data_IF_732251231311
#
_entry.id   IF_732251231311
#
_cell.length_a   1.000
_cell.length_b   1.000
_cell.length_c   1.000
_cell.angle_alpha   90.00
_cell.angle_beta   90.00
_cell.angle_gamma   90.00
#
_symmetry.space_group_name_H-M   'P 1'
#
loop_
_entity.id
_entity.type
_entity.pdbx_description
1 polymer ?
#
# COMPACT_ATOMS: atom_id res chain seq x y z
N UNK A 1 37.36 -50.56 -37.37
CA UNK A 1 36.51 -50.28 -36.86
C UNK A 1 36.61 -49.18 -35.54
N UNK A 2 35.98 -47.87 -35.53
CA UNK A 2 36.55 -46.97 -34.30
C UNK A 2 37.05 -47.31 -33.27
N UNK A 3 38.24 -47.24 -32.70
CA UNK A 3 38.03 -46.53 -31.69
C UNK A 3 37.53 -44.89 -31.11
N UNK A 4 36.86 -44.97 -30.55
CA UNK A 4 36.53 -43.05 -29.98
C UNK A 4 36.98 -43.22 -28.63
N UNK A 5 37.80 -42.10 -28.76
CA UNK A 5 38.27 -41.30 -27.88
C UNK A 5 37.23 -40.74 -27.34
N UNK A 6 36.87 -40.77 -26.16
CA UNK A 6 36.21 -40.02 -25.21
C UNK A 6 37.04 -38.97 -24.16
N UNK A 7 36.62 -37.79 -24.83
CA UNK A 7 37.06 -36.97 -23.78
C UNK A 7 36.91 -36.56 -22.69
N UNK A 8 37.92 -36.74 -21.95
CA UNK A 8 37.97 -36.58 -20.30
C UNK A 8 37.26 -35.49 -19.86
N UNK A 9 35.78 -35.52 -19.07
CA UNK A 9 35.12 -34.53 -18.69
C UNK A 9 35.62 -33.80 -17.60
N UNK A 10 36.61 -32.63 -17.53
CA UNK A 10 36.71 -32.71 -16.11
C UNK A 10 35.09 -31.69 -15.60
N UNK A 11 34.96 -32.48 -14.23
CA UNK A 11 33.57 -32.24 -13.33
C UNK A 11 34.27 -31.06 -13.01
N UNK A 12 33.73 -29.55 -12.86
CA UNK A 12 34.36 -28.14 -12.50
C UNK A 12 32.97 -28.56 -11.71
N UNK A 13 33.12 -28.87 -10.40
CA UNK A 13 32.53 -28.35 -9.03
C UNK A 13 32.82 -27.35 -9.25
N UNK A 14 31.82 -25.93 -9.23
CA UNK A 14 31.55 -24.91 -9.16
C UNK A 14 30.81 -25.18 -7.23
N UNK A 15 31.17 -24.93 -6.60
CA UNK A 15 31.18 -24.96 -4.88
C UNK A 15 30.52 -23.38 -5.01
N UNK A 16 29.55 -23.02 -5.57
CA UNK A 16 28.53 -21.68 -4.43
C UNK A 16 28.48 -21.91 -3.33
N UNK A 17 29.77 -21.49 -2.43
CA UNK A 17 29.35 -20.80 -0.88
C UNK A 17 28.86 -19.48 -1.22
N UNK A 18 27.58 -19.82 -1.47
CA UNK A 18 26.61 -18.62 -0.81
C UNK A 18 26.48 -18.62 0.96
N UNK A 19 27.54 -18.01 1.29
CA UNK A 19 27.29 -17.66 2.79
C UNK A 19 25.63 -17.27 2.68
N UNK A 20 25.28 -18.01 3.01
CA UNK A 20 23.47 -17.41 3.30
C UNK A 20 23.46 -17.04 5.09
N UNK A 21 24.34 -15.31 4.83
CA UNK A 21 23.99 -15.06 6.05
C UNK A 21 23.19 -15.01 6.76
N UNK A 22 22.22 -15.79 7.23
CA UNK A 22 20.66 -15.92 7.80
C UNK A 22 21.25 -15.11 9.68
N UNK A 23 20.24 -13.49 9.33
CA UNK A 23 20.44 -13.32 10.27
C UNK A 23 19.28 -14.15 11.47
N UNK A 24 19.68 -13.76 13.19
CA UNK A 24 19.03 -15.25 13.90
C UNK A 24 17.45 -14.82 13.93
N UNK A 25 17.18 -16.53 13.57
CA UNK A 25 15.49 -16.57 14.07
C UNK A 25 14.98 -16.13 15.38
N UNK A 26 15.92 -15.76 15.95
CA UNK A 26 15.33 -14.89 17.53
C UNK A 26 14.75 -13.37 16.86
N UNK A 27 15.48 -12.86 16.08
CA UNK A 27 15.30 -11.34 15.31
C UNK A 27 14.24 -11.99 14.43
N UNK A 28 14.20 -12.57 13.49
CA UNK A 28 13.45 -12.80 12.58
C UNK A 28 11.84 -12.88 12.90
N UNK A 29 11.67 -13.52 13.91
CA UNK A 29 10.14 -14.15 14.72
C UNK A 29 9.27 -13.08 15.29
N UNK A 30 10.30 -11.78 15.21
CA UNK A 30 9.45 -10.34 15.43
C UNK A 30 8.39 -10.06 14.93
N UNK A 31 7.18 -8.94 14.36
CA UNK A 31 6.71 -8.06 14.00
C UNK A 31 6.62 -6.85 14.36
N UNK A 32 7.34 -6.53 15.50
CA UNK A 32 7.56 -5.05 16.21
C UNK A 32 8.94 -4.92 16.50
N UNK A 33 9.56 -3.96 16.63
CA UNK A 33 10.92 -3.61 17.63
C UNK A 33 10.59 -3.31 18.98
N UNK A 34 9.37 -3.09 19.66
CA UNK A 34 8.93 -2.63 20.63
C UNK A 34 9.14 -3.97 21.77
N UNK A 35 8.56 -5.24 20.89
CA UNK A 35 8.16 -6.39 21.35
C UNK A 35 9.35 -7.15 21.31
N UNK A 36 10.39 -7.00 20.17
CA UNK A 36 11.62 -7.48 20.57
C UNK A 36 12.59 -6.90 21.24
N UNK A 37 12.87 -5.67 21.41
CA UNK A 37 13.54 -5.21 22.59
C UNK A 37 13.08 -5.57 23.75
N UNK A 38 11.66 -5.79 24.21
CA UNK A 38 11.97 -6.00 25.53
C UNK A 38 11.97 -7.77 25.58
N UNK A 39 11.10 -8.42 25.07
CA UNK A 39 11.73 -9.67 25.25
C UNK A 39 13.29 -9.87 25.02
N UNK A 40 13.96 -9.34 24.42
CA UNK A 40 15.57 -9.32 24.79
C UNK A 40 16.26 -8.77 26.07
N UNK A 41 15.20 -7.92 26.22
CA UNK A 41 15.78 -6.99 27.36
C UNK A 41 15.68 -7.82 28.68
N UNK A 42 14.23 -8.74 28.84
CA UNK A 42 14.23 -9.52 29.75
C UNK A 42 14.82 -10.96 29.78
N UNK A 43 15.68 -11.41 29.03
CA UNK A 43 16.80 -12.43 28.46
C UNK A 43 17.91 -11.83 28.83
N UNK A 44 17.72 -10.75 28.35
CA UNK A 44 19.55 -10.18 28.96
C UNK A 44 19.57 -10.11 30.71
N UNK A 45 18.40 -9.51 31.14
CA UNK A 45 18.28 -9.05 32.77
C UNK A 45 18.65 -10.68 33.46
N UNK A 46 17.42 -11.26 33.02
CA UNK A 46 17.96 -12.79 33.66
C UNK A 46 19.14 -13.35 33.51
N UNK A 47 20.01 -13.18 32.53
CA UNK A 47 21.37 -13.99 31.90
C UNK A 47 22.17 -13.08 32.89
N UNK A 48 21.99 -12.07 33.20
CA UNK A 48 23.60 -10.84 33.93
C UNK A 48 22.78 -11.07 35.68
N UNK A 49 21.65 -11.67 35.73
CA UNK A 49 21.41 -11.68 36.81
C UNK A 49 20.78 -13.02 37.88
N UNK A 50 22.30 -13.88 37.43
CA UNK A 50 22.25 -15.01 38.36
C UNK A 50 21.29 -14.79 39.98
N UNK A 51 21.21 -13.42 40.69
CA UNK A 51 20.72 -13.18 42.08
C UNK A 51 20.05 -11.82 42.14
N UNK A 52 18.83 -12.09 41.69
CA UNK A 52 17.71 -11.92 42.38
C UNK A 52 17.77 -10.06 42.17
N UNK A 53 17.39 -9.38 41.03
CA UNK A 53 16.80 -8.18 40.76
C UNK A 53 15.75 -8.35 40.28
N UNK A 54 14.44 -7.97 41.64
CA UNK A 54 13.26 -8.33 41.35
C UNK A 54 12.09 -6.88 40.86
N UNK A 55 12.87 -6.04 39.89
CA UNK A 55 12.39 -5.03 39.61
C UNK A 55 10.87 -5.54 38.33
N UNK A 56 10.21 -5.30 39.00
CA UNK A 56 8.72 -5.62 37.65
C UNK A 56 8.68 -4.88 36.10
N UNK A 57 9.55 -4.17 36.22
CA UNK A 57 9.54 -2.82 34.95
C UNK A 57 11.04 -2.88 34.31
N UNK A 58 10.95 -2.91 32.89
CA UNK A 58 12.48 -2.49 32.25
C UNK A 58 12.89 -1.39 32.46
N UNK A 59 13.66 -1.11 32.58
CA UNK A 59 14.70 0.28 32.39
C UNK A 59 14.67 0.62 31.16
N UNK A 60 14.84 2.11 30.69
CA UNK A 60 15.13 2.22 29.41
C UNK A 60 16.14 1.82 29.10
N UNK A 61 17.34 2.12 29.69
CA UNK A 61 18.72 1.43 29.52
C UNK A 61 18.70 0.00 29.03
N UNK A 62 17.98 -0.98 29.98
CA UNK A 62 18.38 -2.20 29.53
C UNK A 62 17.50 -2.57 27.88
N UNK A 63 16.19 -1.37 27.47
CA UNK A 63 16.04 -1.62 26.12
C UNK A 63 16.73 -1.08 25.29
N UNK A 64 17.72 -0.44 25.35
CA UNK A 64 18.66 0.38 24.64
C UNK A 64 19.53 -0.91 24.62
N UNK A 65 20.64 -1.56 25.53
CA UNK A 65 21.48 -2.18 25.50
C UNK A 65 21.03 -3.72 24.77
N UNK A 66 19.51 -3.95 24.76
CA UNK A 66 18.79 -4.92 23.74
C UNK A 66 18.79 -4.10 22.08
N UNK A 67 18.71 -2.95 22.03
CA UNK A 67 19.02 -2.33 20.61
C UNK A 67 20.63 -2.54 20.09
N UNK A 68 21.16 -1.82 21.02
CA UNK A 68 22.61 -1.89 20.63
C UNK A 68 23.17 -3.42 20.56
N UNK A 69 22.73 -4.13 21.34
CA UNK A 69 22.81 -6.16 20.40
C UNK A 69 22.60 -6.40 19.75
N UNK A 70 21.50 -5.91 19.40
CA UNK A 70 20.86 -6.64 17.87
C UNK A 70 21.73 -5.57 16.57
N UNK A 71 22.11 -4.38 16.81
CA UNK A 71 22.63 -3.77 15.68
C UNK A 71 24.22 -4.35 15.76
N UNK A 72 24.46 -4.82 16.64
CA UNK A 72 25.80 -5.30 16.84
C UNK A 72 25.75 -6.82 15.91
N UNK A 73 24.63 -7.60 16.25
CA UNK A 73 24.51 -8.36 15.75
C UNK A 73 24.61 -8.49 14.25
N UNK A 74 23.66 -7.83 13.60
CA UNK A 74 22.95 -7.37 12.29
C UNK A 74 24.28 -6.55 11.64
N UNK A 75 25.32 -5.59 12.04
CA UNK A 75 26.43 -5.26 11.37
C UNK A 75 27.74 -6.09 11.57
N UNK A 76 27.77 -7.04 12.50
CA UNK A 76 28.78 -8.18 11.95
C UNK A 76 28.34 -9.17 11.25
N UNK A 77 27.49 -9.58 10.89
CA UNK A 77 26.92 -10.18 9.91
C UNK A 77 27.12 -9.08 8.58
N UNK A 78 26.48 -8.69 8.25
CA UNK A 78 26.04 -7.50 6.58
C UNK A 78 27.22 -6.84 6.76
N UNK A 79 28.22 -6.39 7.56
CA UNK A 79 29.70 -5.49 7.66
C UNK A 79 31.12 -6.04 8.03
N UNK A 80 30.85 -7.25 8.29
CA UNK A 80 32.21 -7.92 8.47
C UNK A 80 33.30 -7.65 8.38
N UNK A 81 33.74 -7.18 6.78
CA UNK A 81 34.97 -6.51 6.27
C UNK A 81 35.11 -5.42 6.78
N UNK A 82 34.13 -4.10 6.98
CA UNK A 82 34.32 -3.23 7.21
C UNK A 82 34.44 -3.05 9.07
N UNK A 83 34.30 -3.68 9.61
CA UNK A 83 34.01 -3.84 11.30
C UNK A 83 35.44 -4.86 11.64
N UNK A 84 36.01 -5.91 10.38
CA UNK A 84 37.41 -6.02 10.88
C UNK A 84 38.38 -5.34 10.62
N UNK A 85 38.62 -4.53 9.81
CA UNK A 85 39.27 -3.07 9.35
C UNK A 85 39.37 -2.42 10.25
N UNK A 86 37.97 -2.13 10.73
CA UNK A 86 38.09 -1.04 11.86
C UNK A 86 38.43 -1.48 13.04
N UNK A 87 38.05 -2.62 13.42
CA UNK A 87 39.07 -3.57 15.05
C UNK A 87 40.54 -3.04 14.93
N UNK A 88 40.67 -3.55 13.98
CA UNK A 88 42.26 -3.14 13.59
C UNK A 88 43.24 -1.92 13.15
N UNK A 89 41.97 -0.90 13.46
CA UNK A 89 42.55 0.92 13.47
C UNK A 89 43.46 1.07 11.94
N UNK A 90 42.52 -0.10 10.54
CA UNK A 90 42.87 0.10 9.44
C UNK A 90 41.58 1.10 9.00
N UNK A 91 42.07 1.49 7.67
CA UNK A 91 40.48 1.96 6.83
C UNK A 91 39.71 1.16 6.30
N UNK A 92 38.48 1.33 6.32
CA UNK A 92 37.72 0.82 5.42
C UNK A 92 37.94 1.25 4.15
N UNK A 93 37.62 -0.14 3.07
CA UNK A 93 38.24 -0.22 1.89
C UNK A 93 37.20 0.86 1.15
N UNK A 94 38.04 1.28 -0.28
CA UNK A 94 37.03 2.33 -1.10
C UNK A 94 36.18 1.98 -1.54
N UNK A 95 35.97 0.55 -2.03
CA UNK A 95 34.93 -0.30 -2.67
C UNK A 95 33.75 -0.60 -1.92
N UNK A 96 33.90 0.11 -0.41
CA UNK A 96 32.92 -0.37 0.26
C UNK A 96 31.96 1.03 0.01
N UNK A 97 30.32 0.38 -0.16
CA UNK A 97 29.43 1.07 -0.08
C UNK A 97 30.08 2.13 1.20
N UNK A 98 29.67 1.63 2.62
CA UNK A 98 29.95 2.66 3.65
C UNK A 98 31.25 3.97 3.65
N UNK A 99 32.21 3.80 2.75
CA UNK A 99 33.98 4.36 2.67
C UNK A 99 32.95 5.92 2.51
N UNK A 100 32.26 6.36 1.81
CA UNK A 100 31.83 7.43 1.60
C UNK A 100 31.23 7.98 3.13
N UNK A 101 30.77 7.61 3.73
CA UNK A 101 30.21 7.61 5.40
C UNK A 101 31.35 7.97 6.26
N UNK A 102 32.64 7.85 6.04
CA UNK A 102 33.90 7.89 6.91
C UNK A 102 33.30 6.89 8.57
N UNK A 103 33.09 5.68 8.30
CA UNK A 103 32.97 4.86 9.09
C UNK A 103 33.78 4.75 10.35
N UNK A 104 33.13 4.65 11.73
CA UNK A 104 33.89 4.16 12.83
C UNK A 104 33.13 3.29 13.63
N UNK A 105 33.81 2.92 14.55
CA UNK A 105 32.98 2.07 16.13
C UNK A 105 33.13 3.11 17.23
N UNK A 106 32.16 3.02 17.71
CA UNK A 106 31.98 3.47 19.03
C UNK A 106 32.73 2.83 20.23
N UNK A 107 32.06 3.68 21.70
CA UNK A 107 32.58 2.94 22.60
C UNK A 107 31.80 1.26 22.96
N UNK A 108 30.99 1.36 22.37
CA UNK A 108 29.96 -0.16 22.52
C UNK A 108 30.10 -0.97 21.09
N UNK A 109 31.08 -0.74 20.12
CA UNK A 109 31.39 -1.57 19.40
C UNK A 109 30.19 -1.65 18.13
N UNK A 110 29.52 -0.57 18.21
CA UNK A 110 28.48 -0.51 17.08
C UNK A 110 29.11 0.37 16.10
N UNK A 111 28.67 -0.12 14.50
CA UNK A 111 29.41 1.13 13.34
C UNK A 111 28.19 2.07 13.10
N UNK A 112 29.27 3.36 13.28
CA UNK A 112 28.44 4.68 12.78
C UNK A 112 29.15 5.52 12.04
N UNK A 113 27.98 6.38 11.65
CA UNK A 113 28.51 7.22 10.98
C UNK A 113 29.36 8.02 11.11
N UNK A 114 30.56 8.92 10.66
CA UNK A 114 31.61 9.76 10.74
C UNK A 114 30.83 11.40 9.82
N UNK A 115 31.59 12.34 10.46
CA UNK A 115 31.67 13.56 9.50
C UNK A 115 31.70 14.80 10.35
N UNK A 116 31.45 15.99 9.64
CA UNK A 116 31.99 17.05 9.85
C UNK A 116 30.95 18.03 11.37
N UNK A 117 30.20 17.24 11.51
CA UNK A 117 29.40 17.49 13.12
C UNK A 117 29.34 17.50 13.88
N UNK A 118 30.62 17.28 14.32
CA UNK A 118 31.11 16.87 15.81
C UNK A 118 31.00 17.89 16.63
N UNK A 119 30.82 19.26 16.16
CA UNK A 119 30.73 20.27 17.14
C UNK A 119 29.36 20.65 17.04
N UNK A 120 28.52 20.24 16.83
CA UNK A 120 26.95 20.83 16.41
C UNK A 120 26.50 20.78 18.01
N UNK A 121 25.43 21.32 18.26
CA UNK A 121 24.76 21.46 19.35
C UNK A 121 23.37 20.26 18.99
N UNK A 122 23.84 18.99 18.76
CA UNK A 122 22.82 17.48 18.60
C UNK A 122 23.30 16.76 19.48
N UNK A 123 22.53 15.72 19.36
CA UNK A 123 22.89 14.28 20.32
C UNK A 123 23.51 14.02 19.82
N UNK A 124 24.39 12.78 20.49
CA UNK A 124 25.86 12.23 19.99
C UNK A 124 24.95 11.07 18.49
N UNK A 125 23.96 10.39 18.93
CA UNK A 125 23.10 9.82 17.89
C UNK A 125 22.96 10.64 16.42
N UNK A 126 22.70 11.99 16.40
CA UNK A 126 22.27 12.51 15.42
C UNK A 126 23.19 12.83 14.67
N UNK A 127 24.54 13.16 15.40
CA UNK A 127 25.63 13.71 14.96
C UNK A 127 26.35 12.44 13.94
N UNK A 128 26.38 11.57 15.36
CA UNK A 128 27.20 10.08 14.16
C UNK A 128 25.75 8.91 14.29
N UNK A 129 25.01 8.62 13.56
CA UNK A 129 23.89 8.01 13.86
C UNK A 129 24.73 6.63 13.45
N UNK A 130 23.71 5.50 13.94
CA UNK A 130 24.23 4.35 14.10
C UNK A 130 23.88 3.39 12.76
N UNK A 131 24.87 2.94 11.79
CA UNK A 131 24.47 2.20 10.38
C UNK A 131 23.81 1.08 10.68
N UNK A 132 22.38 0.98 10.12
CA UNK A 132 21.54 -0.15 9.68
C UNK A 132 22.19 -0.82 8.44
N UNK A 133 21.93 -1.98 8.69
CA UNK A 133 22.07 -2.73 7.03
C UNK A 133 20.93 -2.51 6.51
N UNK A 134 20.47 -2.38 4.89
CA UNK A 134 19.04 -1.90 4.15
C UNK A 134 18.84 -3.34 4.06
N UNK A 135 19.22 -4.75 4.11
CA UNK A 135 18.50 -5.94 3.90
C UNK A 135 17.80 -6.48 4.89
N UNK A 136 18.55 -6.25 6.09
CA UNK A 136 18.47 -6.50 7.68
C UNK A 136 16.64 -6.76 8.50
N UNK A 137 16.64 -7.86 8.49
CA UNK A 137 14.82 -7.22 9.25
C UNK A 137 15.18 -6.18 10.26
N UNK A 138 15.81 -6.21 11.21
CA UNK A 138 15.88 -5.36 12.34
C UNK A 138 16.02 -3.98 11.48
N UNK A 139 16.25 -3.80 10.74
CA UNK A 139 15.83 -2.24 9.15
C UNK A 139 14.93 -2.29 9.15
N UNK A 140 13.98 -3.29 8.72
CA UNK A 140 12.54 -3.12 8.47
C UNK A 140 11.80 -2.94 9.95
N UNK A 141 12.32 -3.38 11.44
CA UNK A 141 11.33 -3.46 12.46
C UNK A 141 11.50 -1.35 12.78
N UNK A 142 12.98 -1.05 12.81
CA UNK A 142 13.21 0.30 12.81
C UNK A 142 12.71 0.83 12.01
N UNK A 143 12.32 1.09 10.64
CA UNK A 143 11.16 1.50 9.64
C UNK A 143 10.23 1.84 10.02
N UNK A 144 9.49 0.46 10.12
CA UNK A 144 7.72 0.27 10.53
C UNK A 144 7.60 1.04 11.75
N UNK A 145 8.06 1.01 12.91
CA UNK A 145 8.79 1.76 14.28
C UNK A 145 8.76 3.32 13.71
N UNK A 146 9.48 4.05 13.37
CA UNK A 146 9.28 5.15 13.08
C UNK A 146 8.21 5.61 11.70
N UNK A 147 7.71 4.92 10.85
CA UNK A 147 6.17 4.73 10.31
C UNK A 147 4.98 5.20 11.23
N UNK A 148 4.90 4.03 12.17
CA UNK A 148 4.05 4.25 13.04
C UNK A 148 3.99 5.46 14.14
N UNK A 149 5.26 5.62 14.43
CA UNK A 149 4.88 7.05 15.72
C UNK A 149 5.34 8.17 14.58
N UNK A 150 5.52 8.29 13.25
CA UNK A 150 5.00 9.50 12.28
C UNK A 150 3.60 9.29 12.03
N UNK A 151 2.69 8.99 12.78
CA UNK A 151 1.20 8.40 12.20
C UNK A 151 1.20 8.38 10.89
N UNK A 152 1.89 6.95 10.00
CA UNK A 152 1.56 6.76 8.62
C UNK A 152 2.27 8.21 8.23
N UNK A 153 3.50 8.74 8.22
CA UNK A 153 3.98 9.73 7.57
C UNK A 153 4.52 9.14 6.26
N UNK A 154 4.88 10.04 5.36
CA UNK A 154 5.16 9.94 4.41
C UNK A 154 6.98 9.87 4.50
N UNK A 155 7.67 9.18 3.08
CA UNK A 155 9.24 8.88 3.14
C UNK A 155 9.73 9.82 3.55
N UNK A 156 9.42 11.22 3.13
CA UNK A 156 10.45 12.21 4.21
C UNK A 156 10.40 12.37 5.41
N UNK A 157 9.13 12.56 6.41
CA UNK A 157 9.18 12.19 7.52
C UNK A 157 9.39 11.09 8.59
N UNK A 158 9.09 10.36 7.61
CA UNK A 158 9.92 8.70 8.20
C UNK A 158 11.04 8.44 8.22
N UNK A 159 11.90 9.17 7.07
CA UNK A 159 13.31 9.00 6.96
C UNK A 159 14.37 10.21 7.69
N UNK A 160 13.27 10.92 8.32
CA UNK A 160 13.85 12.35 8.84
C UNK A 160 13.71 11.90 10.64
N UNK A 161 12.63 10.78 11.05
CA UNK A 161 12.87 10.97 12.08
C UNK A 161 13.96 9.47 12.63
N UNK A 162 14.25 8.78 11.39
CA UNK A 162 15.06 7.57 11.33
C UNK A 162 16.40 8.12 11.27
N UNK A 163 16.70 9.49 10.79
CA UNK A 163 17.95 9.62 10.90
C UNK A 163 18.54 10.50 12.41
N UNK A 164 17.69 10.69 13.03
CA UNK A 164 17.58 11.17 14.30
C UNK A 164 18.99 9.92 14.99
N UNK A 165 18.70 9.16 14.58
CA UNK A 165 19.73 7.59 15.30
C UNK A 165 20.39 6.64 14.34
N UNK A 166 19.59 6.63 13.42
CA UNK A 166 20.29 5.65 12.61
C UNK A 166 20.32 6.21 10.66
N UNK A 167 21.64 5.28 10.37
CA UNK A 167 21.57 5.73 8.53
C UNK A 167 21.25 4.45 8.38
N UNK A 168 20.88 3.86 6.90
CA UNK A 168 20.79 3.00 6.22
C UNK A 168 21.15 3.56 4.89
N UNK A 169 22.20 2.45 4.56
CA UNK A 169 22.50 2.97 3.31
C UNK A 169 21.15 2.82 2.15
N UNK A 170 21.20 3.56 1.02
CA UNK A 170 20.67 3.65 0.35
C UNK A 170 18.93 4.25 1.15
N UNK A 171 18.97 4.65 2.14
CA UNK A 171 17.79 4.56 2.94
C UNK A 171 16.44 5.69 2.45
N UNK A 172 16.18 6.44 1.49
CA UNK A 172 15.22 6.77 0.92
C UNK A 172 14.57 5.32 0.14
N UNK A 173 15.14 4.86 -0.55
CA UNK A 173 14.39 3.86 -1.15
C UNK A 173 13.91 2.56 -0.74
N UNK A 174 14.34 1.94 0.63
CA UNK A 174 14.68 1.18 1.45
C UNK A 174 13.45 1.64 2.08
N UNK A 175 13.33 2.99 2.63
CA UNK A 175 11.92 3.54 3.48
C UNK A 175 10.82 3.40 2.58
N UNK A 176 10.85 3.69 1.41
CA UNK A 176 9.90 4.14 0.24
C UNK A 176 9.17 2.68 -0.11
N UNK A 177 10.23 1.35 -0.50
CA UNK A 177 9.22 0.06 -0.53
C UNK A 177 8.97 -0.12 0.89
N UNK A 178 9.55 -0.23 1.28
CA UNK A 178 8.28 -0.57 2.87
C UNK A 178 7.66 -0.01 3.51
N UNK A 179 7.13 1.70 2.97
CA UNK A 179 5.99 2.29 2.71
C UNK A 179 4.88 2.15 2.01
N UNK A 180 5.60 1.35 1.14
CA UNK A 180 4.80 0.76 -0.22
C UNK A 180 3.69 -0.48 -0.05
N UNK A 181 4.20 -0.90 1.35
CA UNK A 181 3.60 -2.45 1.53
C UNK A 181 2.97 -2.06 2.99
N UNK A 182 2.65 -0.54 3.39
CA UNK A 182 1.87 -0.60 4.11
C UNK A 182 0.07 -0.87 3.91
N UNK A 183 -0.24 -1.61 4.05
CA UNK A 183 -1.83 -1.49 3.93
C UNK A 183 -2.49 -0.61 4.22
N UNK A 184 -2.37 0.14 5.48
CA UNK A 184 -3.44 1.47 5.89
C UNK A 184 -2.73 2.88 5.11
N UNK A 185 -1.90 2.57 4.26
CA UNK A 185 -1.25 3.72 3.71
C UNK A 185 -1.46 3.35 2.16
N UNK A 186 -1.60 2.33 1.91
CA UNK A 186 -1.66 1.73 0.32
C UNK A 186 -3.22 2.13 0.15
N UNK A 187 -4.39 2.17 1.14
CA UNK A 187 -5.83 2.07 1.48
C UNK A 187 -6.10 3.75 1.52
N UNK A 188 -5.21 4.37 2.14
CA UNK A 188 -5.60 6.10 2.15
C UNK A 188 -5.17 6.57 0.90
N UNK A 189 -3.97 6.19 0.06
CA UNK A 189 -3.45 6.72 -1.36
C UNK A 189 -4.51 5.64 -2.23
N UNK A 190 -5.80 5.02 -2.08
CA UNK A 190 -6.29 4.71 -2.97
C UNK A 190 -7.26 5.64 -3.90
N UNK A 191 -6.89 6.13 -5.02
CA UNK A 191 -7.41 6.68 -5.86
C UNK A 191 -8.74 6.47 -6.82
N UNK A 192 -9.51 7.06 -6.95
CA UNK A 192 -11.20 6.41 -7.58
C UNK A 192 -10.16 6.20 -8.64
N UNK A 193 -10.39 4.90 -9.39
CA UNK A 193 -10.16 4.90 -10.66
C UNK A 193 -10.71 5.47 -11.84
N UNK A 194 -9.82 6.50 -12.57
CA UNK A 194 -10.77 7.09 -13.60
C UNK A 194 -10.24 6.07 -15.27
N UNK A 195 -11.51 5.12 -15.41
CA UNK A 195 -11.89 5.11 -16.76
C UNK A 195 -11.59 5.33 -18.08
N UNK A 196 -10.95 5.21 -18.86
CA UNK A 196 -11.13 5.76 -20.04
C UNK A 196 -12.65 5.94 -20.03
N UNK A 197 -13.49 6.75 -20.88
CA UNK A 197 -14.66 6.89 -21.44
C UNK A 197 -15.19 5.88 -22.43
N UNK A 198 -15.93 4.65 -22.32
CA UNK A 198 -16.01 3.83 -23.39
C UNK A 198 -16.77 4.32 -24.26
N UNK A 199 -16.50 3.93 -25.87
CA UNK A 199 -17.49 4.04 -26.66
C UNK A 199 -18.51 4.52 -26.86
N UNK A 200 -18.98 5.18 -27.52
CA UNK A 200 -20.92 5.54 -27.47
C UNK A 200 -21.23 4.67 -28.40
N UNK A 201 -22.52 3.67 -28.07
CA UNK A 201 -22.69 3.08 -28.59
C UNK A 201 -23.34 3.36 -30.41
N UNK A 202 -23.20 1.87 -31.08
CA UNK A 202 -24.01 2.41 -32.46
C UNK A 202 -25.30 2.94 -32.61
N UNK A 203 -26.32 2.79 -31.80
CA UNK A 203 -27.25 3.66 -31.69
C UNK A 203 -27.26 4.93 -31.53
N UNK A 204 -26.22 5.46 -30.44
CA UNK A 204 -26.20 6.98 -31.19
C UNK A 204 -25.54 7.41 -31.48
N UNK A 205 -24.71 7.13 -32.72
CA UNK A 205 -24.24 8.04 -33.74
C UNK A 205 -24.58 7.55 -34.86
N UNK A 206 -25.18 6.54 -35.85
CA UNK A 206 -25.82 5.85 -36.45
C UNK A 206 -26.86 6.93 -36.74
N UNK A 207 -27.19 7.82 -38.12
CA UNK A 207 -28.64 8.57 -38.52
C UNK A 207 -29.86 7.46 -38.42
N UNK A 208 -30.79 7.77 -37.68
CA UNK A 208 -31.89 7.38 -38.18
C UNK A 208 -33.48 7.96 -37.73
N UNK A 209 -34.44 7.87 -38.23
CA UNK A 209 -35.12 8.80 -37.65
C UNK A 209 -35.41 8.99 -36.16
N UNK A 210 -36.38 9.83 -35.77
CA UNK A 210 -36.51 9.99 -34.36
C UNK A 210 -37.43 8.88 -33.70
N UNK A 211 -36.80 8.70 -32.07
CA UNK A 211 -37.41 7.54 -31.31
C UNK A 211 -37.18 5.88 -32.15
N UNK A 212 -36.47 5.61 -33.50
CA UNK A 212 -36.11 4.25 -33.66
C UNK A 212 -35.68 3.25 -32.65
N UNK A 213 -34.88 4.29 -32.01
CA UNK A 213 -33.82 3.84 -30.81
C UNK A 213 -33.94 4.75 -29.73
N UNK A 214 -33.83 4.01 -28.77
CA UNK A 214 -34.81 4.83 -27.72
C UNK A 214 -34.79 4.41 -26.26
N UNK A 215 -33.96 5.25 -25.38
CA UNK A 215 -33.91 5.12 -24.01
C UNK A 215 -35.04 5.13 -23.20
N UNK A 216 -34.92 4.67 -22.11
CA UNK A 216 -35.91 4.87 -21.32
C UNK A 216 -35.39 4.51 -19.66
N UNK A 217 -36.14 5.57 -19.36
CA UNK A 217 -36.08 5.68 -17.67
C UNK A 217 -37.21 6.38 -16.50
N UNK A 218 -37.57 5.99 -15.51
CA UNK A 218 -38.03 6.21 -14.95
C UNK A 218 -37.70 7.56 -13.88
N UNK A 219 -38.03 8.98 -13.93
CA UNK A 219 -37.96 9.98 -13.08
C UNK A 219 -38.94 9.83 -11.95
N UNK A 220 -37.92 9.90 -10.60
CA UNK A 220 -38.77 9.31 -9.49
C UNK A 220 -40.27 9.88 -8.67
N UNK A 221 -40.34 9.62 -7.88
CA UNK A 221 -41.86 9.70 -7.76
C UNK A 221 -42.66 11.09 -7.34
N UNK A 222 -43.32 11.51 -8.26
CA UNK A 222 -44.09 12.55 -8.14
C UNK A 222 -45.36 12.55 -7.56
N UNK A 223 -46.11 13.57 -6.80
CA UNK A 223 -47.43 13.37 -6.17
C UNK A 223 -48.01 13.75 -7.34
N UNK A 224 -49.09 13.00 -7.74
CA UNK A 224 -50.16 13.00 -8.81
C UNK A 224 -51.65 13.60 -7.46
N UNK A 225 -52.24 14.25 -8.65
CA UNK A 225 -53.45 14.50 -8.19
C UNK A 225 -54.14 14.35 -9.52
N UNK A 226 -55.62 13.99 -9.27
CA UNK A 226 -56.66 13.62 -10.19
C UNK A 226 -57.30 14.90 -10.63
N UNK A 227 -57.65 16.06 -9.59
CA UNK A 227 -58.17 17.13 -9.08
C UNK A 227 -57.95 18.15 -8.47
N UNK A 228 -58.11 19.13 -8.90
CA UNK A 228 -58.15 20.15 -7.61
C UNK A 228 -58.80 19.99 -6.72
N UNK A 229 -58.82 20.33 -5.35
CA UNK A 229 -59.82 20.38 -4.00
C UNK A 229 -59.16 20.22 -3.13
N UNK A 230 -60.41 20.07 -1.81
CA UNK A 230 -60.37 19.76 -0.54
C UNK A 230 -60.75 18.23 -0.71
N UNK A 231 -60.20 17.39 -0.28
CA UNK A 231 -60.55 15.52 -0.22
C UNK A 231 -59.55 15.05 -1.11
N UNK A 232 -59.28 15.16 -2.29
CA UNK A 232 -58.72 14.57 -3.47
C UNK A 232 -57.06 14.41 -3.23
N UNK A 233 -56.85 13.15 -2.22
CA UNK A 233 -55.32 12.80 -2.07
C UNK A 233 -54.30 12.50 -3.14
N UNK A 234 -53.42 13.17 -2.76
CA UNK A 234 -52.04 13.46 -3.24
C UNK A 234 -51.38 11.22 -3.80
N UNK A 235 -51.50 10.88 -4.80
CA UNK A 235 -50.68 9.99 -4.72
C UNK A 235 -49.28 9.48 -5.70
N UNK A 236 -48.34 8.84 -5.30
CA UNK A 236 -47.02 8.62 -6.15
C UNK A 236 -47.16 7.77 -7.29
N UNK A 237 -46.83 8.92 -9.02
CA UNK A 237 -46.37 8.50 -9.76
C UNK A 237 -45.24 8.78 -10.33
N UNK A 238 -44.72 8.27 -11.73
CA UNK A 238 -43.60 8.50 -11.87
C UNK A 238 -43.83 9.44 -13.22
N UNK A 239 -42.67 9.63 -14.09
CA UNK A 239 -42.29 10.11 -15.10
C UNK A 239 -41.63 8.92 -15.95
N UNK A 240 -42.03 8.68 -16.94
CA UNK A 240 -41.57 7.74 -18.18
C UNK A 240 -40.98 8.44 -19.01
N UNK A 241 -39.45 8.69 -19.37
CA UNK A 241 -38.60 9.58 -19.56
C UNK A 241 -37.98 8.68 -20.75
N UNK A 242 -38.90 8.78 -22.14
CA UNK A 242 -38.07 8.33 -23.28
C UNK A 242 -37.51 9.28 -24.45
N UNK A 243 -36.09 8.54 -24.39
CA UNK A 243 -34.65 9.12 -25.02
C UNK A 243 -34.66 9.17 -26.54
N UNK A 244 -35.10 9.43 -27.87
CA UNK A 244 -34.02 9.13 -28.37
C UNK A 244 -32.35 9.13 -28.62
N UNK A 245 -32.49 7.77 -28.63
CA UNK A 245 -30.67 7.70 -28.72
C UNK A 245 -29.92 8.71 -29.80
N UNK A 246 -30.71 9.09 -30.98
CA UNK A 246 -29.96 9.72 -32.12
C UNK A 246 -30.21 10.79 -32.14
N UNK A 247 -31.05 11.38 -31.88
CA UNK A 247 -31.67 13.03 -32.33
C UNK A 247 -31.20 13.75 -30.50
N UNK A 248 -31.41 12.80 -29.54
CA UNK A 248 -31.46 13.14 -27.85
C UNK A 248 -32.82 13.97 -27.44
N UNK A 249 -34.09 13.94 -28.75
CA UNK A 249 -35.19 14.25 -28.48
C UNK A 249 -35.98 13.31 -27.07
N UNK A 250 -36.37 14.05 -26.26
CA UNK A 250 -37.59 13.58 -25.29
C UNK A 250 -38.94 13.31 -25.05
N UNK A 251 -39.43 12.33 -24.81
CA UNK A 251 -41.16 12.02 -24.60
C UNK A 251 -41.47 12.18 -23.45
N UNK A 252 -41.76 12.68 -22.28
CA UNK A 252 -42.17 12.35 -20.99
C UNK A 252 -43.46 11.76 -21.02
N UNK A 253 -43.87 10.71 -20.23
CA UNK A 253 -45.06 10.80 -20.08
C UNK A 253 -45.45 10.01 -18.57
N UNK A 254 -46.92 10.18 -18.39
CA UNK A 254 -47.01 10.25 -16.63
C UNK A 254 -47.78 8.54 -16.58
N UNK A 255 -46.61 8.30 -15.49
CA UNK A 255 -47.21 6.96 -15.44
C UNK A 255 -47.66 6.55 -13.65
N UNK A 256 -48.90 5.97 -13.88
CA UNK A 256 -49.80 5.97 -11.92
C UNK A 256 -48.94 5.22 -11.04
N UNK A 257 -47.88 4.38 -11.35
CA UNK A 257 -46.71 3.45 -10.43
C UNK A 257 -45.94 3.04 -11.17
N UNK A 258 -45.51 2.44 -10.39
CA UNK A 258 -43.61 1.35 -10.81
C UNK A 258 -44.31 -0.18 -11.11
N UNK A 259 -45.63 -0.54 -11.32
CA UNK A 259 -45.77 -1.99 -11.91
C UNK A 259 -45.46 -1.77 -14.00
N UNK A 260 -45.10 -2.75 -14.15
CA UNK A 260 -45.26 -3.54 -15.50
C UNK A 260 -46.50 -2.97 -16.12
N UNK A 261 -47.55 -3.22 -15.56
CA UNK A 261 -49.05 -2.80 -16.68
C UNK A 261 -48.55 -1.42 -16.70
N UNK A 262 -48.47 -0.67 -15.88
CA UNK A 262 -48.39 0.90 -15.74
C UNK A 262 -47.36 1.41 -16.84
N UNK A 263 -46.33 0.45 -16.72
CA UNK A 263 -45.06 0.74 -18.27
C UNK A 263 -45.96 0.62 -19.69
N UNK A 264 -46.15 -0.26 -19.60
CA UNK A 264 -47.37 -0.99 -21.07
C UNK A 264 -48.03 0.36 -21.20
N UNK A 265 -48.89 0.72 -20.23
CA UNK A 265 -49.84 1.41 -20.54
C UNK A 265 -49.33 2.87 -21.31
N UNK A 266 -48.22 3.31 -20.54
CA UNK A 266 -47.15 4.33 -21.05
C UNK A 266 -46.69 4.28 -22.22
N UNK A 267 -46.23 3.24 -22.66
CA UNK A 267 -45.36 2.83 -23.70
C UNK A 267 -46.32 2.58 -25.05
N UNK A 268 -47.74 2.24 -24.48
CA UNK A 268 -48.57 2.52 -25.68
C UNK A 268 -49.15 3.79 -25.89
N UNK A 269 -49.02 4.42 -25.41
CA UNK A 269 -49.59 5.78 -25.52
C UNK A 269 -48.11 6.50 -26.30
N UNK A 270 -46.88 6.37 -26.12
CA UNK A 270 -45.90 6.49 -26.49
C UNK A 270 -45.64 5.98 -27.66
N UNK A 271 -45.43 4.59 -28.74
CA UNK A 271 -45.53 4.30 -29.87
C UNK A 271 -46.73 4.65 -30.67
N UNK A 272 -48.07 4.56 -29.92
CA UNK A 272 -49.04 5.58 -30.75
C UNK A 272 -49.25 7.24 -31.35
N UNK A 273 -47.98 8.15 -30.69
CA UNK A 273 -47.36 8.86 -31.14
C UNK A 273 -46.48 9.16 -31.89
N UNK A 274 -45.32 8.38 -31.54
CA UNK A 274 -44.12 8.63 -31.47
C UNK A 274 -43.32 7.67 -32.89
N UNK A 275 -44.83 6.28 -33.37
CA UNK A 275 -44.33 5.40 -34.23
C UNK A 275 -43.56 4.15 -33.58
N UNK A 276 -43.58 2.75 -33.58
CA UNK A 276 -42.84 1.97 -32.95
C UNK A 276 -41.49 1.88 -32.95
N UNK A 277 -40.95 1.35 -31.48
CA UNK A 277 -39.20 1.57 -31.58
C UNK A 277 -38.76 0.24 -32.69
N UNK A 278 -37.35 -0.27 -32.95
CA UNK A 278 -36.73 -0.90 -33.17
C UNK A 278 -35.97 -1.32 -32.29
N UNK A 279 -35.23 -0.22 -31.18
CA UNK A 279 -34.76 -1.09 -29.90
C UNK A 279 -35.31 -0.21 -28.93
N UNK A 280 -34.90 -0.79 -27.86
CA UNK A 280 -35.38 -0.20 -26.36
C UNK A 280 -34.43 -0.58 -25.63
N UNK A 281 -34.00 0.70 -25.08
CA UNK A 281 -32.59 0.37 -23.54
C UNK A 281 -33.26 1.00 -22.43
N UNK A 282 -33.32 0.08 -21.58
CA UNK A 282 -33.39 0.44 -20.08
C UNK A 282 -32.56 -0.04 -19.09
N UNK A 283 -32.32 0.43 -18.01
CA UNK A 283 -31.96 0.00 -17.03
C UNK A 283 -32.72 -2.03 -16.17
N UNK A 284 -32.15 -2.51 -15.37
CA UNK A 284 -32.89 -3.67 -15.29
C UNK A 284 -33.97 -3.27 -14.26
N UNK A 285 -34.96 -2.43 -14.37
CA UNK A 285 -36.30 -2.06 -12.86
C UNK A 285 -37.32 -3.45 -13.37
N UNK A 286 -37.34 -3.72 -12.24
CA UNK A 286 -38.17 -4.70 -12.07
C UNK A 286 -39.57 -4.57 -13.24
N UNK A 287 -39.88 -3.50 -13.78
CA UNK A 287 -41.16 -3.31 -14.28
C UNK A 287 -40.93 -3.19 -15.82
N UNK A 288 -39.94 -3.41 -16.15
CA UNK A 288 -39.20 -3.32 -17.44
C UNK A 288 -38.87 -4.44 -17.32
N UNK A 289 -38.14 -5.08 -16.83
CA UNK A 289 -37.83 -7.26 -16.88
C UNK A 289 -39.08 -7.66 -17.22
N UNK A 290 -40.40 -7.28 -16.39
CA UNK A 290 -41.29 -7.71 -16.33
C UNK A 290 -42.30 -7.61 -17.95
N UNK A 291 -41.51 -6.72 -18.81
CA UNK A 291 -42.50 -6.03 -19.81
C UNK A 291 -41.81 -6.74 -20.83
N UNK A 292 -40.42 -7.15 -20.91
CA UNK A 292 -39.64 -8.15 -21.91
C UNK A 292 -40.19 -9.67 -21.87
#
# INVERSE_FOLDING_TARGET
MSDADLPEQRVAAHVATEKIEEEPEMLLRFSSLHRLLRVTSWCLRWRRTASRTTALTLQSTEINDALLLWLRVVQGLHFTTEITALSSNRTVSHRSSLASLSPFLDDHGVLRVGGRLKHALLSTDERHPMIAPPSSWLTRLLIESCHHRTLHGGVQLTLGLLRRRFWIPRGRSVVKQRLHRCITCTRWRATTPQPPMGDLPRGRVTPARPFLRTGLDYAGPILLRTSKGRGHRAYKGFIAVFVCLCTKAVHLDVVSDYTTDAFLAAFRRFISRRGLCEEMYSDCGTNFVGAD
#
